data_IF_716039879572
#
_entry.id   IF_716039879572
#
_cell.length_a   1.000
_cell.length_b   1.000
_cell.length_c   1.000
_cell.angle_alpha   90.00
_cell.angle_beta   90.00
_cell.angle_gamma   90.00
#
_symmetry.space_group_name_H-M   'P 1'
#
loop_
_entity.id
_entity.type
_entity.pdbx_description
1 polymer ?
#
# COMPACT_ATOMS: atom_id res chain seq x y z
N UNK A 1 -28.02 -33.63 -16.71
CA UNK A 1 -26.76 -33.09 -17.74
C UNK A 1 -25.52 -33.04 -17.48
N UNK A 2 -24.49 -33.83 -17.68
CA UNK A 2 -23.19 -33.67 -17.19
C UNK A 2 -22.46 -32.72 -17.75
N UNK A 3 -21.81 -31.42 -16.84
CA UNK A 3 -21.26 -30.37 -17.55
C UNK A 3 -19.87 -30.71 -18.14
N UNK A 4 -19.54 -30.37 -19.06
CA UNK A 4 -18.22 -30.50 -19.56
C UNK A 4 -17.11 -29.66 -19.01
N UNK A 5 -15.89 -30.25 -18.94
CA UNK A 5 -15.20 -29.46 -18.33
C UNK A 5 -14.79 -27.76 -19.20
N UNK A 6 -15.08 -27.18 -18.97
CA UNK A 6 -14.45 -25.80 -19.93
C UNK A 6 -13.24 -25.22 -19.65
N UNK A 7 -12.65 -25.79 -21.22
CA UNK A 7 -11.19 -26.11 -21.49
C UNK A 7 -11.16 -24.12 -21.69
N UNK A 8 -10.83 -23.39 -20.84
CA UNK A 8 -9.99 -22.24 -19.86
C UNK A 8 -8.48 -22.27 -20.75
N UNK A 9 -8.73 -21.55 -21.76
CA UNK A 9 -7.64 -21.33 -22.84
C UNK A 9 -6.41 -20.30 -22.13
N UNK A 10 -5.21 -21.28 -20.66
CA UNK A 10 -4.48 -21.00 -20.23
C UNK A 10 -3.74 -20.54 -20.92
N UNK A 11 -3.26 -19.22 -21.05
CA UNK A 11 -2.59 -18.26 -22.14
C UNK A 11 -1.04 -18.97 -21.41
N UNK A 12 -0.19 -19.77 -22.33
CA UNK A 12 0.96 -19.89 -21.68
C UNK A 12 1.89 -19.06 -21.21
N UNK A 13 2.61 -18.76 -20.09
CA UNK A 13 3.53 -18.39 -19.72
C UNK A 13 4.53 -17.90 -21.14
N UNK A 14 5.11 -16.86 -20.78
CA UNK A 14 6.03 -16.03 -21.87
C UNK A 14 7.61 -16.34 -21.46
N UNK A 15 8.45 -16.87 -22.31
CA UNK A 15 9.48 -17.79 -22.10
C UNK A 15 10.65 -16.86 -21.59
N UNK A 16 10.46 -15.40 -21.56
CA UNK A 16 11.27 -14.67 -21.30
C UNK A 16 11.64 -14.64 -19.40
N UNK A 17 10.04 -15.28 -19.17
CA UNK A 17 10.15 -14.98 -17.01
C UNK A 17 10.19 -16.37 -16.52
N UNK A 18 11.43 -16.10 -15.84
CA UNK A 18 12.00 -16.65 -14.59
C UNK A 18 10.96 -17.01 -13.23
N UNK A 19 10.58 -18.05 -13.34
CA UNK A 19 9.77 -18.43 -11.60
C UNK A 19 10.42 -19.36 -11.19
N UNK A 20 11.70 -19.55 -11.52
CA UNK A 20 12.46 -20.59 -10.63
C UNK A 20 12.21 -19.65 -8.74
N UNK A 21 12.48 -18.70 -8.56
CA UNK A 21 12.35 -17.65 -7.29
C UNK A 21 10.63 -17.58 -7.00
N UNK A 22 9.97 -17.89 -7.55
CA UNK A 22 8.63 -17.05 -7.14
C UNK A 22 8.23 -17.83 -6.20
N UNK A 23 7.50 -17.35 -5.30
CA UNK A 23 7.18 -17.36 -3.71
C UNK A 23 5.47 -17.25 -3.78
N UNK A 24 4.75 -18.10 -3.12
CA UNK A 24 3.25 -17.87 -3.44
C UNK A 24 2.86 -16.68 -2.34
N UNK A 25 2.71 -15.57 -2.27
CA UNK A 25 1.68 -14.72 -1.28
C UNK A 25 3.00 -13.92 -0.40
N UNK A 26 4.34 -13.78 -1.33
CA UNK A 26 5.30 -13.31 -0.81
C UNK A 26 5.21 -11.66 -0.28
N UNK A 27 3.73 -10.84 -0.71
CA UNK A 27 3.51 -10.19 0.03
C UNK A 27 2.29 -10.04 0.39
N UNK A 28 1.62 -11.20 0.72
CA UNK A 28 -0.19 -11.27 1.09
C UNK A 28 -0.05 -10.57 2.76
N UNK A 29 0.79 -11.05 3.56
CA UNK A 29 0.92 -10.45 4.73
C UNK A 29 0.87 -9.33 5.11
N UNK A 30 2.09 -8.43 4.26
CA UNK A 30 2.24 -6.74 3.78
C UNK A 30 0.67 -6.03 3.75
N UNK A 31 -0.22 -6.94 2.43
CA UNK A 31 -1.08 -6.33 2.53
C UNK A 31 -2.27 -6.61 3.05
N UNK A 32 -2.30 -7.81 3.34
CA UNK A 32 -3.19 -7.88 5.28
C UNK A 32 -3.53 -7.25 5.44
N UNK A 33 -2.09 -6.54 6.18
CA UNK A 33 -1.86 -5.62 7.33
C UNK A 33 -2.59 -4.06 6.98
N UNK A 34 -2.92 -3.92 5.66
CA UNK A 34 -2.93 -2.85 4.88
C UNK A 34 -1.85 -1.74 4.60
N UNK A 35 -2.20 -0.64 3.59
CA UNK A 35 -1.39 0.31 3.50
C UNK A 35 -2.01 1.79 3.35
N UNK A 36 -1.55 2.23 4.86
CA UNK A 36 -2.52 3.51 5.30
C UNK A 36 -2.00 4.67 4.35
N UNK A 37 -2.57 4.59 3.01
CA UNK A 37 -2.33 5.71 2.00
C UNK A 37 -3.34 6.97 2.64
N UNK A 38 -2.80 7.75 2.52
CA UNK A 38 -3.49 9.07 3.18
C UNK A 38 -3.34 9.93 1.98
N UNK A 39 -4.40 10.38 1.40
CA UNK A 39 -4.56 11.42 0.04
C UNK A 39 -4.71 12.63 0.71
N UNK A 40 -3.25 13.71 0.62
CA UNK A 40 -3.78 14.97 1.12
C UNK A 40 -4.99 15.81 -0.06
N UNK A 41 -5.06 16.89 0.52
CA UNK A 41 -5.96 17.46 -0.43
C UNK A 41 -4.85 18.89 -1.21
N UNK A 42 -5.37 18.85 -2.46
CA UNK A 42 -4.36 19.51 -3.67
C UNK A 42 -3.75 21.12 -2.86
N UNK A 43 -4.18 21.44 -2.30
CA UNK A 43 -3.99 22.74 -1.74
C UNK A 43 -2.83 22.37 -0.67
N UNK A 44 -2.96 21.64 0.17
CA UNK A 44 -1.78 20.94 1.28
C UNK A 44 -0.97 20.46 0.63
N UNK A 45 -1.28 20.14 -0.20
CA UNK A 45 -0.38 18.97 -1.54
C UNK A 45 0.73 19.78 -1.70
N UNK A 46 0.15 21.13 -2.07
CA UNK A 46 0.90 22.11 -2.90
C UNK A 46 2.29 22.45 -2.04
N UNK A 47 1.71 22.76 -0.29
CA UNK A 47 2.38 23.24 0.52
C UNK A 47 3.79 22.44 1.08
N UNK A 48 3.93 21.09 0.65
CA UNK A 48 3.60 20.05 1.48
C UNK A 48 4.74 19.56 0.01
N UNK A 49 5.98 19.22 -0.06
CA UNK A 49 7.14 17.88 -1.16
C UNK A 49 7.19 17.34 -0.80
N UNK A 50 7.33 16.95 0.24
CA UNK A 50 7.18 15.43 0.67
C UNK A 50 6.30 14.73 2.06
N UNK A 51 6.48 13.32 2.16
CA UNK A 51 5.52 12.90 3.32
C UNK A 51 6.57 12.99 4.82
N UNK A 52 8.14 13.28 4.37
CA UNK A 52 9.01 13.51 5.46
C UNK A 52 8.37 15.10 6.13
N UNK A 53 8.06 15.88 5.28
CA UNK A 53 7.76 17.02 5.52
C UNK A 53 6.31 17.24 6.33
N UNK A 54 5.47 16.74 5.90
CA UNK A 54 4.21 16.58 6.53
C UNK A 54 4.42 15.74 7.96
N UNK A 55 4.95 14.63 8.33
CA UNK A 55 4.89 13.89 9.08
C UNK A 55 5.58 14.71 10.39
N UNK A 56 6.87 15.38 9.86
CA UNK A 56 7.66 16.54 10.79
C UNK A 56 6.19 17.39 11.52
N UNK A 57 5.72 18.10 10.53
CA UNK A 57 4.48 19.26 11.23
C UNK A 57 3.51 18.80 11.81
N UNK A 58 3.24 17.31 11.77
CA UNK A 58 2.24 16.57 12.34
C UNK A 58 2.81 16.05 13.82
N UNK A 59 3.89 15.96 13.74
CA UNK A 59 4.57 15.41 14.99
C UNK A 59 4.52 16.31 16.14
N UNK A 60 4.92 17.61 15.52
CA UNK A 60 4.94 18.98 15.53
C UNK A 60 4.01 19.36 16.75
N UNK A 61 2.62 19.42 16.23
CA UNK A 61 1.46 19.37 16.58
C UNK A 61 1.24 18.41 17.84
N UNK A 62 1.01 17.30 17.73
CA UNK A 62 1.22 16.31 18.44
C UNK A 62 1.39 16.41 19.96
N UNK A 63 2.85 16.96 19.73
CA UNK A 63 3.50 17.06 21.18
C UNK A 63 3.40 18.48 21.79
N UNK A 64 2.88 19.04 20.99
CA UNK A 64 1.94 20.36 21.43
C UNK A 64 0.35 20.43 22.12
N UNK A 65 -0.09 19.73 21.42
CA UNK A 65 -1.35 18.82 22.39
C UNK A 65 -0.88 18.01 23.47
N UNK A 66 -0.47 17.03 23.41
CA UNK A 66 0.23 16.25 24.21
C UNK A 66 0.44 16.87 25.46
N UNK A 67 1.21 18.46 25.72
CA UNK A 67 1.51 18.90 26.45
C UNK A 67 0.46 20.04 27.30
N UNK A 68 -0.18 20.35 26.42
CA UNK A 68 -1.59 21.06 26.77
C UNK A 68 -3.02 19.87 27.58
N UNK A 69 -2.65 18.72 27.30
CA UNK A 69 -3.31 17.34 28.23
C UNK A 69 -2.50 17.24 29.58
N UNK A 70 -1.29 17.72 29.59
CA UNK A 70 -0.32 17.04 31.01
C UNK A 70 -0.58 18.42 32.07
N UNK A 71 -1.30 19.62 31.21
CA UNK A 71 -1.75 20.46 32.54
C UNK A 71 -3.44 20.56 32.82
#
# INVERSE_FOLDING_TARGET
MKKSPNKSTRKPTRDEYDFSQAERGKYARRYAHGANVVVLEPDVAKVFSNSKSVNTSLRRIMRQRALEVAE
#
